data_IF_149058508482
#
_entry.id   IF_149058508482
#
_cell.length_a   1.000
_cell.length_b   1.000
_cell.length_c   1.000
_cell.angle_alpha   90.00
_cell.angle_beta   90.00
_cell.angle_gamma   90.00
#
_symmetry.space_group_name_H-M   'P 1'
#
loop_
_entity.id
_entity.type
_entity.pdbx_description
1 polymer ?
2 polymer ?
3 non-polymer ?
4 water ?
#
# COMPACT_ATOMS: atom_id res chain seq x y z
N UNK A 7 -2.03 -16.64 9.16
CA UNK A 7 -3.46 -16.42 9.24
C UNK A 7 -3.84 -15.25 10.13
N UNK A 8 -3.20 -15.19 11.31
CA UNK A 8 -3.41 -14.08 12.23
C UNK A 8 -2.93 -12.77 11.60
N UNK A 9 -1.70 -12.76 11.16
CA UNK A 9 -1.12 -11.61 10.45
C UNK A 9 -1.89 -11.24 9.17
N UNK A 10 -2.44 -12.24 8.48
CA UNK A 10 -3.23 -11.95 7.26
C UNK A 10 -4.48 -11.17 7.61
N UNK A 11 -5.25 -11.68 8.56
CA UNK A 11 -6.51 -11.05 8.91
C UNK A 11 -6.27 -9.64 9.47
N UNK A 12 -5.24 -9.51 10.29
CA UNK A 12 -4.97 -8.21 10.91
C UNK A 12 -4.55 -7.19 9.83
N UNK A 13 -3.77 -7.65 8.87
CA UNK A 13 -3.28 -6.79 7.81
C UNK A 13 -4.44 -6.41 6.88
N UNK A 14 -5.24 -7.41 6.50
CA UNK A 14 -6.44 -7.18 5.68
C UNK A 14 -7.32 -6.09 6.31
N UNK A 15 -7.63 -6.25 7.60
CA UNK A 15 -8.38 -5.27 8.37
C UNK A 15 -7.83 -3.85 8.20
N UNK A 16 -6.57 -3.67 8.54
CA UNK A 16 -5.98 -2.33 8.49
C UNK A 16 -5.96 -1.74 7.08
N UNK A 17 -5.50 -2.52 6.11
CA UNK A 17 -5.37 -2.06 4.75
C UNK A 17 -6.73 -1.79 4.19
N UNK A 18 -7.67 -2.70 4.43
CA UNK A 18 -9.03 -2.49 3.95
C UNK A 18 -9.66 -1.22 4.49
N UNK A 19 -9.54 -1.00 5.79
CA UNK A 19 -10.15 0.16 6.40
C UNK A 19 -9.52 1.45 5.84
N UNK A 20 -8.20 1.46 5.69
CA UNK A 20 -7.52 2.62 5.11
C UNK A 20 -8.02 2.91 3.70
N UNK A 21 -8.06 1.89 2.84
CA UNK A 21 -8.53 2.09 1.46
C UNK A 21 -10.00 2.51 1.41
N UNK A 22 -10.83 1.91 2.25
CA UNK A 22 -12.24 2.31 2.33
C UNK A 22 -12.38 3.80 2.66
N UNK A 23 -11.68 4.24 3.70
CA UNK A 23 -11.75 5.67 4.11
C UNK A 23 -11.22 6.60 3.03
N UNK A 24 -10.23 6.11 2.29
CA UNK A 24 -9.56 6.90 1.25
C UNK A 24 -10.48 6.99 0.03
N UNK A 25 -11.03 5.85 -0.37
CA UNK A 25 -11.99 5.83 -1.47
C UNK A 25 -13.25 6.66 -1.16
N UNK A 26 -13.56 6.80 0.14
CA UNK A 26 -14.70 7.61 0.57
C UNK A 26 -14.30 8.72 1.57
N UNK A 27 -14.90 8.68 2.75
CA UNK A 27 -14.56 9.62 3.82
C UNK A 27 -15.10 9.12 5.15
N UNK A 28 -14.23 8.62 6.01
CA UNK A 28 -14.68 8.05 7.27
C UNK A 28 -13.72 8.36 8.41
N UNK A 39 -5.32 -2.17 20.08
CA UNK A 39 -3.87 -2.32 20.12
C UNK A 39 -3.21 -1.54 19.00
N UNK A 40 -2.28 -2.18 18.30
CA UNK A 40 -1.57 -1.54 17.18
C UNK A 40 -2.50 -1.12 16.06
N UNK A 41 -3.54 -1.91 15.81
CA UNK A 41 -4.45 -1.67 14.69
C UNK A 41 -5.02 -0.26 14.62
N UNK A 42 -5.38 0.27 15.78
CA UNK A 42 -5.84 1.65 15.86
C UNK A 42 -4.64 2.57 15.60
N UNK A 43 -3.52 2.25 16.25
CA UNK A 43 -2.30 3.01 16.06
C UNK A 43 -1.83 2.90 14.62
N UNK A 44 -1.88 1.69 14.07
CA UNK A 44 -1.47 1.43 12.69
C UNK A 44 -2.30 2.22 11.68
N UNK A 45 -3.61 2.26 11.89
CA UNK A 45 -4.47 3.05 11.02
C UNK A 45 -4.12 4.53 11.17
N UNK A 46 -3.99 4.99 12.41
CA UNK A 46 -3.59 6.37 12.65
C UNK A 46 -2.24 6.71 11.99
N UNK A 47 -1.30 5.77 12.03
CA UNK A 47 -0.01 5.96 11.34
C UNK A 47 -0.13 5.89 9.82
N UNK A 48 -0.91 4.93 9.34
CA UNK A 48 -1.11 4.74 7.92
C UNK A 48 -1.70 6.00 7.29
N UNK A 49 -2.65 6.62 7.99
CA UNK A 49 -3.23 7.87 7.55
C UNK A 49 -2.18 8.94 7.37
N UNK A 50 -1.42 9.22 8.43
CA UNK A 50 -0.44 10.28 8.39
C UNK A 50 0.61 10.08 7.29
N UNK A 51 1.21 8.90 7.26
CA UNK A 51 2.25 8.62 6.29
C UNK A 51 1.68 8.43 4.89
N UNK A 52 0.70 7.54 4.78
CA UNK A 52 0.05 7.26 3.51
C UNK A 52 -0.50 8.51 2.85
N UNK A 53 -1.11 9.41 3.62
CA UNK A 53 -1.64 10.65 3.04
C UNK A 53 -0.52 11.52 2.49
N UNK A 54 0.60 11.54 3.21
CA UNK A 54 1.73 12.36 2.83
C UNK A 54 2.40 11.84 1.56
N UNK A 55 2.56 10.53 1.49
CA UNK A 55 3.08 9.87 0.29
C UNK A 55 2.26 10.30 -0.90
N UNK A 56 0.93 10.19 -0.76
CA UNK A 56 0.02 10.50 -1.85
C UNK A 56 0.09 11.96 -2.26
N UNK A 57 0.24 12.85 -1.27
CA UNK A 57 0.41 14.27 -1.54
C UNK A 57 1.73 14.60 -2.23
N UNK A 58 2.84 14.18 -1.64
CA UNK A 58 4.16 14.49 -2.17
C UNK A 58 4.32 13.98 -3.60
N UNK A 59 3.62 12.90 -3.92
CA UNK A 59 3.87 12.19 -5.17
C UNK A 59 2.63 12.10 -6.06
N UNK A 60 1.67 12.97 -5.81
CA UNK A 60 0.43 13.00 -6.58
C UNK A 60 0.69 13.01 -8.10
N UNK A 61 1.54 13.92 -8.56
CA UNK A 61 1.81 13.99 -9.99
C UNK A 61 2.39 12.68 -10.52
N UNK A 62 3.37 12.15 -9.82
CA UNK A 62 3.99 10.89 -10.19
C UNK A 62 2.95 9.75 -10.13
N UNK A 63 2.16 9.70 -9.07
CA UNK A 63 1.12 8.68 -8.93
C UNK A 63 0.15 8.73 -10.11
N UNK A 64 -0.26 9.93 -10.50
CA UNK A 64 -1.19 10.05 -11.61
C UNK A 64 -0.56 9.52 -12.90
N UNK A 65 0.69 9.90 -13.15
CA UNK A 65 1.42 9.36 -14.29
C UNK A 65 1.49 7.83 -14.30
N UNK A 66 1.71 7.22 -13.15
CA UNK A 66 1.81 5.75 -13.07
C UNK A 66 0.47 5.11 -13.32
N UNK A 67 -0.56 5.76 -12.81
CA UNK A 67 -1.91 5.29 -12.99
C UNK A 67 -2.23 5.33 -14.48
N UNK A 68 -1.68 6.30 -15.19
CA UNK A 68 -1.91 6.38 -16.62
C UNK A 68 -1.25 5.21 -17.37
N UNK A 69 -0.07 4.82 -16.93
CA UNK A 69 0.66 3.74 -17.58
C UNK A 69 -0.01 2.39 -17.36
N UNK A 70 -0.41 2.10 -16.12
CA UNK A 70 -1.15 0.86 -15.84
C UNK A 70 -2.57 0.94 -16.39
N UNK A 71 -3.36 -0.09 -16.15
CA UNK A 71 -4.74 -0.12 -16.67
C UNK A 71 -5.79 -0.07 -15.57
N UNK A 72 -5.96 -1.19 -14.88
CA UNK A 72 -6.97 -1.27 -13.83
C UNK A 72 -8.26 -0.63 -14.34
N UNK A 73 -9.11 -1.47 -14.90
CA UNK A 73 -10.35 -1.05 -15.55
C UNK A 73 -11.51 -1.08 -14.56
N UNK A 74 -11.34 -1.82 -13.47
CA UNK A 74 -12.36 -1.92 -12.42
C UNK A 74 -11.87 -2.57 -11.12
N UNK A 75 -12.81 -2.80 -10.20
CA UNK A 75 -12.53 -3.34 -8.85
C UNK A 75 -11.74 -4.64 -8.86
N UNK A 76 -12.06 -5.51 -9.81
CA UNK A 76 -11.51 -6.86 -9.85
C UNK A 76 -10.15 -6.93 -10.56
N UNK A 77 -9.82 -5.87 -11.31
CA UNK A 77 -8.57 -5.85 -12.07
C UNK A 77 -7.39 -5.44 -11.19
N UNK A 78 -6.75 -6.43 -10.59
CA UNK A 78 -5.64 -6.17 -9.69
C UNK A 78 -4.36 -6.83 -10.13
N UNK A 79 -4.47 -7.77 -11.07
CA UNK A 79 -3.31 -8.57 -11.47
C UNK A 79 -2.16 -7.67 -11.91
N UNK A 80 -2.51 -6.56 -12.55
CA UNK A 80 -1.55 -5.56 -12.98
C UNK A 80 -0.78 -5.00 -11.77
N UNK A 81 -1.52 -4.52 -10.79
CA UNK A 81 -0.93 -3.95 -9.58
C UNK A 81 -0.08 -4.93 -8.79
N UNK A 82 -0.52 -6.19 -8.72
CA UNK A 82 0.21 -7.24 -8.02
C UNK A 82 1.62 -7.39 -8.58
N UNK A 83 1.73 -7.45 -9.90
CA UNK A 83 3.03 -7.57 -10.55
C UNK A 83 3.93 -6.38 -10.20
N UNK A 84 3.34 -5.19 -10.12
CA UNK A 84 4.11 -3.99 -9.78
C UNK A 84 4.73 -4.13 -8.37
N UNK A 85 3.92 -4.58 -7.43
CA UNK A 85 4.38 -4.74 -6.06
C UNK A 85 5.44 -5.82 -5.97
N UNK A 86 5.22 -6.92 -6.69
CA UNK A 86 6.16 -8.01 -6.64
C UNK A 86 7.46 -7.51 -7.23
N UNK A 87 7.36 -6.76 -8.33
CA UNK A 87 8.60 -6.22 -8.88
C UNK A 87 9.34 -5.23 -7.97
N UNK A 88 8.61 -4.41 -7.22
CA UNK A 88 9.24 -3.54 -6.23
C UNK A 88 10.23 -4.31 -5.34
N UNK A 89 9.83 -5.45 -4.80
CA UNK A 89 10.71 -6.15 -3.89
C UNK A 89 11.73 -7.09 -4.59
N UNK A 90 11.72 -7.14 -5.91
CA UNK A 90 12.52 -8.17 -6.61
C UNK A 90 14.02 -7.93 -6.46
N UNK A 91 14.41 -6.79 -5.88
CA UNK A 91 15.85 -6.56 -5.72
C UNK A 91 16.34 -7.19 -4.44
N UNK A 92 15.43 -7.89 -3.73
CA UNK A 92 15.76 -8.52 -2.46
C UNK A 92 15.75 -7.58 -1.25
N UNK A 93 15.34 -6.34 -1.43
CA UNK A 93 15.37 -5.43 -0.29
C UNK A 93 13.97 -5.27 0.27
N UNK A 94 13.86 -5.25 1.59
CA UNK A 94 12.57 -5.02 2.26
C UNK A 94 12.68 -3.93 3.32
N UNK A 95 11.73 -3.02 3.36
CA UNK A 95 11.73 -2.02 4.46
C UNK A 95 10.35 -1.46 4.54
N UNK A 96 10.07 -0.66 5.56
CA UNK A 96 8.70 -0.18 5.76
C UNK A 96 8.35 0.90 4.76
N UNK A 97 9.36 1.65 4.30
CA UNK A 97 9.18 2.68 3.30
C UNK A 97 8.48 2.10 2.08
N UNK A 98 8.94 0.95 1.63
CA UNK A 98 8.34 0.27 0.46
C UNK A 98 6.93 -0.28 0.71
N UNK A 99 6.73 -0.88 1.87
CA UNK A 99 5.44 -1.43 2.21
C UNK A 99 4.40 -0.32 2.26
N UNK A 100 4.73 0.77 2.94
CA UNK A 100 3.75 1.84 3.09
C UNK A 100 3.57 2.62 1.78
N UNK A 101 4.61 2.71 0.96
CA UNK A 101 4.49 3.36 -0.35
C UNK A 101 3.49 2.60 -1.25
N UNK A 102 3.54 1.28 -1.20
CA UNK A 102 2.67 0.45 -2.04
C UNK A 102 1.23 0.52 -1.57
N UNK A 103 1.02 0.57 -0.26
CA UNK A 103 -0.31 0.72 0.30
C UNK A 103 -0.89 2.08 -0.06
N UNK A 104 -0.08 3.14 0.05
CA UNK A 104 -0.50 4.46 -0.35
C UNK A 104 -0.84 4.54 -1.83
N UNK A 105 -0.07 3.87 -2.67
CA UNK A 105 -0.39 3.84 -4.10
C UNK A 105 -1.67 3.04 -4.32
N UNK A 106 -1.84 1.99 -3.52
CA UNK A 106 -3.10 1.27 -3.50
C UNK A 106 -4.29 2.17 -3.12
N UNK A 107 -4.09 3.06 -2.15
CA UNK A 107 -5.17 3.98 -1.74
C UNK A 107 -5.49 4.94 -2.89
N UNK A 108 -4.44 5.37 -3.57
CA UNK A 108 -4.57 6.33 -4.67
C UNK A 108 -5.40 5.67 -5.78
N UNK A 109 -5.07 4.42 -6.06
CA UNK A 109 -5.77 3.62 -7.05
C UNK A 109 -7.22 3.38 -6.62
N UNK A 110 -7.43 3.04 -5.35
CA UNK A 110 -8.80 2.92 -4.82
C UNK A 110 -9.64 4.18 -5.02
N UNK A 111 -9.05 5.37 -4.85
CA UNK A 111 -9.74 6.62 -5.11
C UNK A 111 -10.16 6.70 -6.57
N UNK A 112 -9.24 6.31 -7.45
CA UNK A 112 -9.48 6.35 -8.89
C UNK A 112 -10.63 5.44 -9.32
N UNK A 113 -10.63 4.21 -8.82
CA UNK A 113 -11.65 3.25 -9.16
C UNK A 113 -13.02 3.71 -8.68
N UNK A 114 -13.07 4.34 -7.51
CA UNK A 114 -14.32 4.89 -6.99
C UNK A 114 -14.84 6.07 -7.82
N UNK A 115 -13.93 6.85 -8.38
CA UNK A 115 -14.34 8.00 -9.20
C UNK A 115 -15.00 7.54 -10.50
N UNK A 116 -14.41 6.54 -11.13
CA UNK A 116 -14.94 6.06 -12.40
C UNK A 116 -16.22 5.28 -12.15
N UNK A 117 -16.31 4.62 -10.99
CA UNK A 117 -17.51 3.86 -10.65
C UNK A 117 -17.83 3.95 -9.16
N UNK A 118 -18.80 4.81 -8.83
CA UNK A 118 -19.11 5.11 -7.43
C UNK A 118 -19.64 3.93 -6.62
N UNK A 119 -20.07 2.86 -7.28
CA UNK A 119 -20.49 1.68 -6.55
C UNK A 119 -19.56 0.48 -6.77
N UNK A 120 -18.27 0.74 -6.87
CA UNK A 120 -17.26 -0.31 -6.90
C UNK A 120 -16.65 -0.43 -5.50
N UNK A 121 -16.09 -1.60 -5.20
CA UNK A 121 -15.48 -1.82 -3.89
C UNK A 121 -13.99 -1.95 -3.91
N UNK A 122 -13.39 -1.60 -2.77
CA UNK A 122 -11.95 -1.62 -2.58
C UNK A 122 -11.54 -2.98 -2.09
N UNK A 123 -12.52 -3.75 -1.65
CA UNK A 123 -12.24 -5.02 -1.00
C UNK A 123 -11.29 -5.94 -1.81
N UNK A 124 -11.51 -6.12 -3.13
CA UNK A 124 -10.56 -6.94 -3.92
C UNK A 124 -9.16 -6.34 -4.04
N UNK A 125 -9.13 -5.01 -4.10
CA UNK A 125 -7.85 -4.32 -4.16
C UNK A 125 -7.05 -4.57 -2.89
N UNK A 126 -7.72 -4.39 -1.76
CA UNK A 126 -7.07 -4.54 -0.46
C UNK A 126 -6.57 -5.96 -0.24
N UNK A 127 -7.30 -6.94 -0.74
CA UNK A 127 -6.92 -8.35 -0.60
C UNK A 127 -5.70 -8.70 -1.42
N UNK A 128 -5.59 -8.10 -2.60
CA UNK A 128 -4.45 -8.32 -3.49
C UNK A 128 -3.19 -7.72 -2.87
N UNK A 129 -3.32 -6.53 -2.30
CA UNK A 129 -2.19 -5.88 -1.67
C UNK A 129 -1.76 -6.72 -0.47
N UNK A 130 -2.73 -7.12 0.34
CA UNK A 130 -2.45 -7.90 1.54
C UNK A 130 -1.78 -9.22 1.18
N UNK A 131 -2.34 -9.85 0.16
CA UNK A 131 -1.88 -11.14 -0.33
C UNK A 131 -0.40 -11.11 -0.64
N UNK A 132 -0.01 -10.16 -1.50
CA UNK A 132 1.39 -10.00 -1.86
C UNK A 132 2.24 -9.76 -0.64
N UNK A 133 1.82 -8.79 0.17
CA UNK A 133 2.59 -8.36 1.34
C UNK A 133 2.80 -9.53 2.28
N UNK A 134 1.71 -10.14 2.68
CA UNK A 134 1.78 -11.16 3.71
C UNK A 134 2.38 -12.45 3.20
N UNK A 135 1.94 -12.90 2.03
CA UNK A 135 2.49 -14.16 1.51
C UNK A 135 3.99 -14.03 1.18
N UNK A 136 4.40 -12.92 0.58
CA UNK A 136 5.82 -12.81 0.20
C UNK A 136 6.75 -12.39 1.35
N UNK A 137 6.22 -11.71 2.36
CA UNK A 137 7.10 -11.18 3.43
C UNK A 137 6.72 -11.63 4.85
N UNK A 138 5.95 -12.70 4.97
CA UNK A 138 5.46 -13.16 6.26
C UNK A 138 6.53 -13.19 7.40
N UNK A 139 7.66 -13.86 7.17
CA UNK A 139 8.66 -13.99 8.25
C UNK A 139 9.32 -12.65 8.54
N UNK A 140 9.52 -11.82 7.52
CA UNK A 140 10.13 -10.52 7.74
C UNK A 140 9.22 -9.64 8.63
N UNK A 141 7.94 -9.64 8.29
CA UNK A 141 6.93 -8.88 9.03
C UNK A 141 6.90 -9.34 10.46
N UNK A 142 6.88 -10.67 10.64
CA UNK A 142 6.91 -11.23 11.99
C UNK A 142 8.16 -10.79 12.73
N UNK A 143 9.32 -10.84 12.07
CA UNK A 143 10.56 -10.41 12.74
C UNK A 143 10.57 -8.91 13.05
N UNK A 144 9.87 -8.13 12.25
CA UNK A 144 9.79 -6.69 12.48
C UNK A 144 8.68 -6.31 13.45
N UNK A 145 8.04 -7.33 14.02
CA UNK A 145 6.91 -7.20 14.94
C UNK A 145 5.62 -6.66 14.32
N UNK A 146 5.38 -7.05 13.09
CA UNK A 146 4.14 -6.73 12.40
C UNK A 146 3.79 -5.27 12.54
N UNK A 147 2.52 -5.01 12.83
CA UNK A 147 2.01 -3.64 12.76
C UNK A 147 2.51 -2.80 13.91
N UNK A 148 2.97 -3.47 14.98
CA UNK A 148 3.60 -2.76 16.09
C UNK A 148 4.91 -2.17 15.59
N UNK A 149 5.65 -2.96 14.83
CA UNK A 149 6.89 -2.51 14.23
C UNK A 149 6.64 -1.38 13.24
N UNK A 150 5.58 -1.50 12.45
CA UNK A 150 5.16 -0.44 11.52
C UNK A 150 4.93 0.88 12.26
N UNK A 151 4.12 0.83 13.32
CA UNK A 151 3.88 2.03 14.13
C UNK A 151 5.16 2.65 14.69
N UNK A 152 6.06 1.82 15.21
CA UNK A 152 7.31 2.32 15.81
C UNK A 152 8.25 2.98 14.79
N UNK A 153 8.41 2.37 13.62
CA UNK A 153 9.25 2.94 12.57
C UNK A 153 8.83 4.36 12.18
N UNK A 154 7.53 4.59 11.98
CA UNK A 154 7.08 5.92 11.54
C UNK A 154 6.71 6.86 12.67
N UNK A 155 7.02 6.47 13.91
CA UNK A 155 6.61 7.27 15.05
C UNK A 155 7.30 8.63 15.07
N UNK A 156 6.49 9.67 15.29
CA UNK A 156 6.99 11.04 15.38
C UNK A 156 6.59 11.67 16.71
N UNK A 157 7.35 12.68 17.12
CA UNK A 157 7.07 13.38 18.38
C UNK A 157 6.88 14.89 18.18
N UNK B 1 5.42 -1.12 -15.93
CA UNK B 1 4.82 -2.08 -15.00
C UNK B 1 5.82 -2.57 -13.97
N UNK B 2 6.74 -3.44 -14.40
CA UNK B 2 7.90 -3.75 -13.57
C UNK B 2 8.63 -2.40 -13.49
N UNK B 3 8.60 -1.71 -14.63
CA UNK B 3 9.78 -0.84 -14.59
C UNK B 3 8.79 1.34 -13.67
N UNK B 4 7.46 1.26 -13.54
CA UNK B 4 6.82 1.98 -12.46
C UNK B 4 7.09 1.33 -11.10
N UNK B 5 7.30 0.02 -11.07
CA UNK B 5 7.73 -0.63 -9.86
C UNK B 5 9.06 -0.06 -9.35
N UNK B 6 10.03 0.02 -10.24
CA UNK B 6 11.37 0.46 -9.86
C UNK B 6 11.31 1.95 -9.61
N UNK B 7 10.42 2.59 -10.38
CA UNK B 7 10.72 3.99 -10.10
C UNK B 7 9.05 4.58 -8.33
N UNK B 8 8.30 3.53 -7.99
CA UNK B 8 7.84 3.39 -6.61
C UNK B 8 8.99 3.06 -5.64
N UNK B 9 9.94 2.26 -6.09
CA UNK B 9 11.02 1.78 -5.25
C UNK B 9 11.95 2.95 -4.92
N UNK B 10 12.27 3.72 -5.95
CA UNK B 10 13.10 6.00 -5.78
C UNK B 10 12.27 6.45 -4.59
N UNK B 11 10.95 6.53 -4.74
CA UNK B 11 10.19 7.23 -3.71
C UNK B 11 10.11 6.50 -2.35
N UNK B 12 10.10 5.17 -2.34
CA UNK B 12 9.97 4.43 -1.09
C UNK B 12 11.26 4.42 -0.31
N UNK B 13 12.37 4.27 -1.04
CA UNK B 13 13.66 4.07 -0.39
C UNK B 13 14.11 5.48 -0.02
N UNK B 14 13.54 6.41 -0.76
CA UNK B 14 14.29 7.63 -0.43
C UNK B 14 12.62 8.63 1.13
N UNK B 15 11.47 7.96 1.12
CA UNK B 15 10.68 7.82 2.35
C UNK B 15 11.41 7.02 3.44
N UNK B 16 11.99 5.88 3.11
CA UNK B 16 12.68 5.09 4.12
C UNK B 16 13.90 5.83 4.66
N UNK B 17 14.53 6.62 3.78
CA UNK B 17 15.73 7.07 4.50
C UNK B 17 15.15 9.38 5.35
N UNK B 18 13.95 9.79 4.95
CA UNK B 18 13.05 10.55 5.83
C UNK B 18 12.91 9.97 7.23
N UNK B 19 12.81 8.64 7.33
CA UNK B 19 12.74 7.93 8.62
C UNK B 19 13.95 7.00 8.82
X LIG C 1 -8.50 9.11 -11.59
X LIG D 1 -18.92 -5.15 -1.95
X LIG E 1 13.68 -3.95 -12.29
X LIG F 1 -7.48 2.91 -14.08
X LIG G 1 1.28 -19.47 2.80
#
# INVERSE_FOLDING_TARGET
>A
GPLGSEDDLYRQSLEIISRYLREQATGSKDSKPLGEAGAAGRRALETLRRVGDGVQRNHETAFQGMLRKLDIKNEDDVKSLSRVMIHVFSDGVTNWGRIVTLISFGAFVAKHLKTINQESCIEPLAESITDVLVRTKRDWLVKQRGWDGFVEFFHVEDLEGG
>B
AEXIGAXLRXMADXLNAQY
>C hetero
1 CD CD
>D hetero
1 CD CD
>E hetero
1 CD CD
>F hetero
1 CD CD
>G hetero
1 CD CD
#
